data_IF_956746875187
#
_entry.id   IF_956746875187
#
_cell.length_a   1.000
_cell.length_b   1.000
_cell.length_c   1.000
_cell.angle_alpha   90.00
_cell.angle_beta   90.00
_cell.angle_gamma   90.00
#
_symmetry.space_group_name_H-M   'P 1'
#
loop_
_entity.id
_entity.type
_entity.pdbx_description
1 polymer ?
#
# COMPACT_ATOMS: atom_id res chain seq x y z
N UNK A 1 43.11 -33.74 48.27
CA UNK A 1 42.37 -34.60 46.81
C UNK A 1 41.94 -33.56 45.98
N UNK A 2 42.08 -34.22 44.89
CA UNK A 2 41.64 -33.92 43.25
C UNK A 2 41.38 -32.11 42.93
N UNK A 3 41.95 -31.59 42.37
CA UNK A 3 41.34 -30.50 41.64
C UNK A 3 39.88 -30.59 40.96
N UNK A 4 39.52 -29.21 40.67
CA UNK A 4 38.69 -29.08 39.43
C UNK A 4 38.75 -27.84 38.98
N UNK A 5 39.86 -27.44 37.85
CA UNK A 5 39.34 -26.17 37.49
C UNK A 5 38.13 -26.69 36.33
N UNK A 6 37.28 -26.18 36.30
CA UNK A 6 36.00 -26.03 35.10
C UNK A 6 37.12 -25.04 34.36
N UNK A 7 37.30 -26.12 33.14
CA UNK A 7 37.60 -25.70 31.96
C UNK A 7 36.58 -24.63 31.14
N UNK A 8 37.21 -23.67 30.52
CA UNK A 8 36.63 -22.02 29.64
C UNK A 8 36.51 -23.24 28.35
N UNK A 9 35.11 -23.61 28.33
CA UNK A 9 34.75 -24.23 26.82
C UNK A 9 34.35 -22.66 25.75
N UNK A 10 35.48 -22.77 25.13
CA UNK A 10 35.19 -21.61 24.74
C UNK A 10 34.28 -22.00 23.39
N UNK A 11 32.68 -21.68 22.93
CA UNK A 11 31.91 -22.10 21.99
C UNK A 11 32.95 -21.56 20.63
N UNK A 12 33.93 -22.27 20.06
CA UNK A 12 33.58 -22.04 18.68
C UNK A 12 32.46 -21.94 17.32
N UNK A 13 31.73 -21.34 17.59
CA UNK A 13 30.75 -20.95 16.54
C UNK A 13 31.08 -20.67 15.30
N UNK A 14 32.04 -21.43 14.71
CA UNK A 14 32.71 -21.22 12.88
C UNK A 14 31.69 -20.36 12.41
N UNK A 15 32.22 -18.96 12.29
CA UNK A 15 31.00 -18.07 11.77
C UNK A 15 31.42 -18.76 10.17
N UNK A 16 29.88 -18.79 9.36
CA UNK A 16 29.18 -19.15 8.06
C UNK A 16 29.74 -17.24 7.12
N UNK A 17 30.79 -17.93 6.38
CA UNK A 17 30.20 -16.79 5.22
C UNK A 17 28.95 -16.34 5.08
N UNK A 18 28.81 -15.32 5.23
CA UNK A 18 27.09 -15.24 4.21
C UNK A 18 27.65 -14.87 2.78
N UNK A 19 27.54 -16.02 1.93
CA UNK A 19 27.86 -15.36 0.95
C UNK A 19 26.35 -14.23 0.36
N UNK A 20 26.30 -12.99 0.66
CA UNK A 20 25.96 -11.85 0.01
C UNK A 20 25.35 -12.30 -1.32
N UNK A 21 24.54 -12.93 -1.45
CA UNK A 21 24.15 -13.22 -3.33
C UNK A 21 23.98 -11.65 -3.63
N UNK A 22 24.80 -11.05 -4.02
CA UNK A 22 24.22 -9.55 -4.79
C UNK A 22 23.44 -9.91 -5.83
N UNK A 23 21.96 -9.94 -5.94
CA UNK A 23 21.36 -10.16 -6.94
C UNK A 23 21.38 -8.73 -7.98
N UNK A 24 21.95 -8.93 -8.83
CA UNK A 24 21.81 -8.08 -10.26
C UNK A 24 20.75 -7.77 -10.54
N UNK A 25 19.57 -6.91 -9.63
CA UNK A 25 18.96 -6.87 -10.45
C UNK A 25 18.65 -5.91 -11.95
N UNK A 26 18.40 -6.66 -13.03
CA UNK A 26 18.07 -6.57 -14.07
C UNK A 26 17.17 -5.04 -14.19
N UNK A 27 17.60 -3.73 -14.79
CA UNK A 27 16.36 -2.66 -15.27
C UNK A 27 15.05 -3.16 -16.20
N UNK A 28 15.12 -4.11 -16.55
CA UNK A 28 13.95 -4.77 -17.62
C UNK A 28 12.75 -4.98 -16.42
N UNK A 29 13.10 -5.98 -15.18
CA UNK A 29 11.97 -5.74 -14.75
C UNK A 29 11.40 -4.41 -13.92
N UNK A 30 12.08 -3.40 -13.94
CA UNK A 30 11.98 -1.97 -13.34
C UNK A 30 10.41 -1.48 -14.23
N UNK A 31 10.33 -2.06 -15.74
CA UNK A 31 9.77 -1.29 -16.99
C UNK A 31 8.36 -1.73 -16.89
N UNK A 32 7.58 -2.67 -15.76
CA UNK A 32 6.42 -3.15 -15.81
C UNK A 32 5.90 -2.90 -14.93
N UNK A 33 5.55 -1.58 -14.11
CA UNK A 33 5.31 -1.68 -13.08
C UNK A 33 3.41 -1.43 -13.48
N UNK A 34 2.69 -2.35 -12.82
CA UNK A 34 1.47 -2.44 -12.99
C UNK A 34 0.71 -0.85 -12.94
N UNK A 35 -0.27 -1.03 -14.06
CA UNK A 35 -1.19 0.20 -14.34
C UNK A 35 -2.60 0.34 -12.94
N UNK A 36 -2.01 0.80 -11.74
CA UNK A 36 -2.72 1.09 -10.88
C UNK A 36 -4.42 1.83 -11.28
N UNK A 37 -4.42 2.71 -12.11
CA UNK A 37 -5.58 3.00 -12.28
C UNK A 37 -6.85 2.38 -13.53
N UNK A 38 -6.66 1.30 -13.99
CA UNK A 38 -6.91 0.22 -14.83
C UNK A 38 -8.33 0.49 -15.62
N UNK A 39 -9.27 0.66 -14.42
CA UNK A 39 -11.08 1.55 -14.64
C UNK A 39 -10.84 2.69 -14.38
N UNK A 40 -10.73 3.61 -13.66
CA UNK A 40 -10.73 4.93 -13.66
C UNK A 40 -10.22 5.95 -14.79
N UNK A 41 -9.30 5.14 -15.22
CA UNK A 41 -8.86 5.85 -16.47
C UNK A 41 -9.91 5.96 -17.53
N UNK A 42 -10.60 5.63 -17.49
CA UNK A 42 -11.85 4.61 -18.57
C UNK A 42 -12.42 6.74 -18.36
N UNK A 43 -12.26 7.23 -17.16
CA UNK A 43 -13.07 8.60 -17.39
C UNK A 43 -12.16 9.49 -16.99
N UNK A 44 -11.27 9.68 -16.42
CA UNK A 44 -10.06 10.58 -15.93
C UNK A 44 -9.11 10.91 -17.39
N UNK A 45 -8.88 10.25 -17.92
CA UNK A 45 -7.59 9.97 -19.47
C UNK A 45 -8.67 10.76 -20.67
N UNK A 46 -9.48 9.97 -21.34
CA UNK A 46 -10.08 10.41 -22.65
C UNK A 46 -10.33 12.02 -22.69
N UNK A 47 -9.87 13.27 -23.75
CA UNK A 47 -10.52 14.22 -23.61
C UNK A 47 -11.69 14.42 -23.76
N UNK A 48 -12.59 13.34 -24.48
CA UNK A 48 -14.15 13.16 -24.58
C UNK A 48 -15.25 13.14 -23.43
N UNK A 49 -13.98 12.71 -22.69
CA UNK A 49 -14.99 12.45 -20.86
C UNK A 49 -14.88 13.98 -19.94
N UNK A 50 -14.77 15.05 -20.47
CA UNK A 50 -13.87 16.49 -19.86
C UNK A 50 -15.92 16.81 -19.11
N UNK A 51 -16.93 16.08 -19.37
CA UNK A 51 -17.75 16.24 -18.22
C UNK A 51 -17.53 15.64 -17.01
N UNK A 52 -17.00 14.30 -17.36
CA UNK A 52 -16.60 13.26 -15.98
C UNK A 52 -15.53 13.84 -15.01
N UNK A 53 -14.71 14.42 -15.90
CA UNK A 53 -13.33 15.03 -15.40
C UNK A 53 -14.23 16.56 -14.35
N UNK A 54 -14.87 17.36 -15.50
CA UNK A 54 -15.52 18.03 -14.10
C UNK A 54 -15.92 18.20 -13.11
N UNK A 55 -16.50 17.00 -12.78
CA UNK A 55 -17.33 16.68 -12.11
C UNK A 55 -16.22 16.05 -10.86
N UNK A 56 -15.17 15.39 -11.07
CA UNK A 56 -14.23 15.05 -10.44
C UNK A 56 -13.45 16.11 -9.62
N UNK A 57 -13.45 17.14 -10.60
CA UNK A 57 -12.50 18.16 -10.14
C UNK A 57 -13.45 18.71 -8.96
N UNK A 58 -15.29 18.75 -9.01
CA UNK A 58 -15.85 19.47 -8.19
C UNK A 58 -15.55 18.45 -6.36
N UNK A 59 -15.22 17.68 -6.66
CA UNK A 59 -15.36 16.75 -5.53
C UNK A 59 -13.87 16.60 -4.22
N UNK A 60 -13.79 16.53 -3.22
CA UNK A 60 -13.10 17.08 -2.27
C UNK A 60 -11.84 15.79 -2.14
N UNK A 61 -11.51 14.79 -3.04
CA UNK A 61 -10.47 14.26 -3.61
C UNK A 61 -9.68 14.32 -4.61
N UNK A 62 -9.84 15.38 -5.77
CA UNK A 62 -9.09 16.17 -6.46
C UNK A 62 -8.35 16.88 -6.42
N UNK A 63 -7.29 17.41 -6.38
CA UNK A 63 -6.59 18.56 -6.02
C UNK A 63 -6.03 18.95 -7.55
N UNK A 64 -4.99 18.46 -8.03
CA UNK A 64 -4.24 18.38 -9.38
C UNK A 64 -4.70 17.51 -10.48
N UNK A 65 -3.93 17.65 -11.94
CA UNK A 65 -4.43 16.98 -12.98
C UNK A 65 -3.54 15.50 -12.25
N UNK A 66 -2.88 15.60 -11.67
CA UNK A 66 -1.77 14.05 -11.31
C UNK A 66 -2.36 13.13 -10.52
N UNK A 67 -3.92 14.01 -10.03
CA UNK A 67 -5.23 12.60 -9.39
C UNK A 67 -5.61 12.07 -9.92
N UNK A 68 -5.67 12.34 -11.45
CA UNK A 68 -6.20 11.15 -12.52
C UNK A 68 -5.10 9.93 -12.68
N UNK A 69 -4.44 10.22 -12.24
CA UNK A 69 -2.98 8.94 -12.24
C UNK A 69 -3.33 8.23 -11.26
N UNK A 70 -4.22 8.66 -10.79
CA UNK A 70 -4.34 7.70 -9.40
C UNK A 70 -5.80 6.77 -9.55
N UNK A 71 -5.05 5.80 -8.44
CA UNK A 71 -6.08 4.58 -8.48
C UNK A 71 -7.73 5.42 -7.98
N UNK A 72 -8.85 4.97 -8.09
CA UNK A 72 -10.20 5.56 -7.59
C UNK A 72 -10.50 4.77 -6.74
N UNK A 73 -10.81 4.46 -5.32
CA UNK A 73 -11.12 3.34 -4.52
C UNK A 73 -12.09 4.23 -3.87
N UNK A 74 -13.75 3.60 -4.16
CA UNK A 74 -14.89 3.46 -3.60
C UNK A 74 -15.03 2.68 -2.65
N UNK A 75 -15.01 3.22 -1.19
CA UNK A 75 -15.31 3.19 0.45
C UNK A 75 -17.10 2.87 0.57
N UNK A 76 -17.71 1.66 -0.06
CA UNK A 76 -18.97 1.60 0.43
C UNK A 76 -18.95 1.18 1.45
N UNK A 77 -19.90 1.82 2.37
CA UNK A 77 -20.34 2.14 3.79
C UNK A 77 -21.87 1.57 3.92
N UNK A 78 -21.96 0.42 4.76
CA UNK A 78 -23.62 0.19 5.05
C UNK A 78 -23.82 0.42 6.32
N UNK A 79 -23.88 1.49 6.34
CA UNK A 79 -24.52 2.13 7.59
C UNK A 79 -25.56 2.81 7.54
N UNK A 80 -26.14 2.75 9.28
CA UNK A 80 -27.60 2.47 9.22
C UNK A 80 -27.84 2.70 10.91
N UNK A 81 -27.95 3.83 11.20
CA UNK A 81 -28.22 4.36 12.73
C UNK A 81 -29.11 3.76 13.47
N UNK A 82 -29.88 2.97 13.03
CA UNK A 82 -31.58 1.90 13.66
C UNK A 82 -31.06 0.84 13.99
N UNK A 83 -29.56 0.15 13.40
CA UNK A 83 -29.04 -0.92 13.52
C UNK A 83 -27.99 -1.00 14.28
N UNK A 84 -27.55 -1.44 15.98
CA UNK A 84 -26.41 -1.30 16.48
C UNK A 84 -25.10 -1.80 15.57
N UNK A 85 -25.64 -3.25 14.58
CA UNK A 85 -24.50 -4.19 13.97
C UNK A 85 -23.68 -2.81 12.78
N UNK A 86 -24.64 -1.96 12.50
CA UNK A 86 -24.05 -0.73 11.52
C UNK A 86 -23.99 0.35 11.78
N UNK A 87 -24.01 0.84 13.15
CA UNK A 87 -24.04 2.35 13.60
C UNK A 87 -23.04 2.95 13.31
N UNK A 88 -21.68 2.01 13.59
CA UNK A 88 -20.28 2.20 13.47
C UNK A 88 -19.91 2.44 12.57
N UNK A 89 -20.35 2.04 11.01
CA UNK A 89 -19.69 2.09 9.73
C UNK A 89 -19.49 3.20 9.49
N UNK A 90 -20.27 3.90 9.50
CA UNK A 90 -19.98 5.42 8.93
C UNK A 90 -18.47 6.52 9.07
N UNK A 91 -18.51 5.91 10.46
CA UNK A 91 -16.80 6.07 11.07
C UNK A 91 -15.92 5.97 10.59
N UNK A 92 -16.03 4.29 10.20
CA UNK A 92 -15.13 3.56 9.88
C UNK A 92 -14.48 3.67 8.71
N UNK A 93 -15.39 3.86 7.53
CA UNK A 93 -15.40 4.20 6.20
C UNK A 93 -15.09 5.85 6.24
N UNK A 94 -15.10 6.93 7.15
CA UNK A 94 -14.44 7.71 6.91
C UNK A 94 -12.68 7.94 7.36
N UNK A 95 -12.31 7.32 8.50
CA UNK A 95 -11.40 6.78 9.02
C UNK A 95 -10.44 6.18 7.81
N UNK A 96 -11.26 5.49 6.72
CA UNK A 96 -10.59 4.77 6.02
C UNK A 96 -10.14 5.65 4.68
N UNK A 97 -11.49 6.23 4.26
CA UNK A 97 -10.79 7.68 3.13
C UNK A 97 -10.24 8.63 3.62
N UNK A 98 -9.54 8.68 4.91
CA UNK A 98 -8.73 9.69 5.22
C UNK A 98 -7.31 9.88 4.88
N UNK A 99 -6.61 10.66 4.08
CA UNK A 99 -5.05 10.68 4.00
C UNK A 99 -4.40 9.74 4.75
N UNK A 100 -3.41 9.26 4.25
CA UNK A 100 -2.55 8.47 5.06
C UNK A 100 -1.27 9.49 5.12
#
# INVERSE_FOLDING_TARGET
MASSLAALRINLRQARPSVASRQLQTSAAAMNQPIMNRWSRTVTQPKSQGASQAMLYATDGIVEDDDFNKAMVGVASVWYEGNPCNKHILALGQRIKSPS
#
